data_IF_436346589316
#
_entry.id   IF_436346589316
#
_cell.length_a   1.000
_cell.length_b   1.000
_cell.length_c   1.000
_cell.angle_alpha   90.00
_cell.angle_beta   90.00
_cell.angle_gamma   90.00
#
_symmetry.space_group_name_H-M   'P 1'
#
loop_
_entity.id
_entity.type
_entity.pdbx_description
1 polymer ?
#
# COMPACT_ATOMS: atom_id res chain seq x y z
N UNK A 1 -1.14 11.43 -2.21
CA UNK A 1 -2.73 10.77 -2.25
C UNK A 1 -4.14 12.03 -2.11
N UNK A 2 -4.96 11.35 -2.73
CA UNK A 2 -6.20 12.52 -2.90
C UNK A 2 -5.29 14.39 -3.07
N UNK A 3 -4.16 13.92 -3.42
CA UNK A 3 -3.65 15.44 -3.83
C UNK A 3 -4.70 16.26 -5.12
N UNK A 4 -4.21 17.58 -5.28
CA UNK A 4 -5.05 17.92 -6.29
C UNK A 4 -4.39 17.72 -7.81
N UNK A 5 -3.04 17.61 -7.93
CA UNK A 5 -2.27 17.34 -8.72
C UNK A 5 -2.19 15.88 -9.18
N UNK A 6 -1.90 15.42 -10.51
CA UNK A 6 -1.45 13.97 -10.71
C UNK A 6 -0.51 13.38 -10.18
N UNK A 7 -0.71 12.54 -9.72
CA UNK A 7 0.44 11.83 -9.37
C UNK A 7 0.77 10.50 -9.77
N UNK A 8 1.97 10.32 -10.30
CA UNK A 8 2.56 9.03 -10.81
C UNK A 8 3.52 8.44 -9.50
N UNK A 9 3.31 6.97 -9.07
CA UNK A 9 4.04 6.66 -7.85
C UNK A 9 4.95 5.50 -8.62
N UNK A 10 6.03 5.10 -8.42
CA UNK A 10 7.08 3.83 -9.17
C UNK A 10 7.75 3.55 -7.89
N UNK A 11 7.72 2.48 -7.70
CA UNK A 11 7.98 1.06 -6.97
C UNK A 11 9.61 1.10 -7.81
N UNK A 12 10.57 1.77 -6.72
CA UNK A 12 12.12 0.46 -6.98
C UNK A 12 12.53 0.27 -5.84
N UNK A 13 12.67 -1.05 -6.10
CA UNK A 13 12.87 -2.08 -4.53
C UNK A 13 12.06 -2.10 -4.04
N UNK A 14 11.86 -1.72 -2.99
CA UNK A 14 10.91 -2.49 -2.13
C UNK A 14 9.64 -1.08 -1.70
N UNK A 15 8.32 -1.57 -1.08
CA UNK A 15 7.28 -0.49 -0.79
C UNK A 15 6.56 -1.45 0.05
N UNK A 16 7.09 -0.96 1.30
CA UNK A 16 6.46 -2.06 2.48
C UNK A 16 5.56 -1.56 3.21
N UNK A 17 4.36 -1.45 3.92
CA UNK A 17 3.33 -1.28 4.63
C UNK A 17 2.72 -0.27 4.48
N UNK A 18 3.37 0.87 4.81
CA UNK A 18 2.66 2.25 4.34
C UNK A 18 2.69 2.10 3.30
N UNK A 19 4.19 2.60 2.48
CA UNK A 19 4.75 2.30 1.31
C UNK A 19 3.42 2.05 -0.05
N UNK A 20 3.28 0.72 0.69
CA UNK A 20 2.39 -0.60 -0.18
C UNK A 20 1.13 0.56 -0.65
N UNK A 21 0.96 1.22 0.63
CA UNK A 21 -0.79 1.88 0.82
C UNK A 21 -0.84 3.06 -0.12
N UNK A 22 0.03 3.74 -0.03
CA UNK A 22 0.75 5.28 -0.47
C UNK A 22 0.83 4.85 -2.31
N UNK A 23 1.89 3.98 -2.74
CA UNK A 23 1.64 3.45 -4.07
C UNK A 23 0.01 2.96 -4.71
N UNK A 24 -0.37 2.07 -4.02
CA UNK A 24 -1.76 1.79 -4.39
C UNK A 24 -2.68 2.66 -4.38
N UNK A 25 -2.60 3.81 -3.56
CA UNK A 25 -3.69 5.21 -3.52
C UNK A 25 -2.96 6.01 -4.89
N UNK A 26 -2.23 6.06 -5.31
CA UNK A 26 -1.54 7.13 -6.31
C UNK A 26 -2.72 6.99 -7.86
N UNK A 27 -2.41 8.33 -8.56
CA UNK A 27 -3.15 7.95 -9.34
C UNK A 27 -2.59 7.22 -10.51
N UNK A 28 -1.37 7.43 -10.72
CA UNK A 28 -0.90 6.01 -11.66
C UNK A 28 0.30 5.26 -10.88
N UNK A 29 0.26 3.89 -10.93
CA UNK A 29 0.75 3.47 -10.26
C UNK A 29 1.97 1.89 -11.17
N UNK A 30 3.39 2.12 -10.94
CA UNK A 30 4.21 1.78 -11.71
C UNK A 30 5.04 0.43 -10.78
N UNK A 31 5.38 -0.22 -10.86
CA UNK A 31 6.74 -1.12 -10.61
C UNK A 31 7.72 -1.53 -11.69
N UNK A 32 8.81 -1.24 -10.69
CA UNK A 32 9.90 -2.09 -11.24
C UNK A 32 9.96 -3.26 -11.70
N UNK A 33 10.56 -4.88 -12.57
CA UNK A 33 10.57 -5.73 -12.75
C UNK A 33 11.20 -6.62 -11.26
N UNK A 34 12.17 -6.14 -10.84
CA UNK A 34 12.69 -6.53 -9.27
C UNK A 34 12.38 -5.84 -8.28
N UNK A 35 10.94 -5.41 -8.12
CA UNK A 35 10.41 -4.72 -6.88
C UNK A 35 9.66 -5.44 -6.36
N UNK A 36 9.23 -5.23 -5.01
CA UNK A 36 8.72 -6.05 -4.59
C UNK A 36 7.65 -4.86 -3.45
N UNK A 37 5.89 -5.25 -3.34
CA UNK A 37 5.21 -4.88 -2.21
C UNK A 37 5.10 -5.80 -1.10
N UNK A 38 4.66 -5.19 0.02
CA UNK A 38 4.32 -6.31 1.38
C UNK A 38 3.17 -5.06 1.69
N UNK A 39 2.13 -5.81 2.05
CA UNK A 39 1.16 -5.64 2.73
C UNK A 39 1.48 -6.52 4.10
N UNK A 40 1.01 -5.82 5.58
CA UNK A 40 0.49 -6.10 6.49
C UNK A 40 -0.38 -5.47 7.52
N UNK A 41 -1.24 -5.83 8.15
CA UNK A 41 -2.23 -5.06 9.05
C UNK A 41 -1.26 -4.57 10.47
N UNK A 42 -1.74 -3.50 10.56
CA UNK A 42 -1.44 -3.39 11.70
C UNK A 42 -1.42 -3.81 12.79
N UNK A 43 -0.35 -4.08 13.45
CA UNK A 43 -0.05 -4.95 14.98
C UNK A 43 0.84 -4.26 16.10
N UNK A 44 -0.18 -4.61 17.52
CA UNK A 44 0.23 -4.53 18.68
C UNK A 44 2.05 -4.66 18.23
N UNK A 45 3.20 -3.93 17.34
CA UNK A 45 4.68 -4.68 17.76
C UNK A 45 5.22 -3.84 19.22
N UNK A 46 4.68 -2.85 19.96
CA UNK A 46 4.93 -2.28 21.22
C UNK A 46 4.75 -2.99 22.05
N UNK A 47 5.76 -3.11 23.34
CA UNK A 47 5.43 -3.81 24.71
C UNK A 47 4.54 -2.83 25.34
N UNK A 48 3.25 -3.38 25.14
CA UNK A 48 1.98 -2.13 26.08
C UNK A 48 1.92 -2.26 27.45
N UNK A 49 2.60 -1.60 28.37
CA UNK A 49 2.74 -1.47 29.91
C UNK A 49 1.23 -0.46 30.56
N UNK A 50 0.00 -0.81 31.10
CA UNK A 50 -0.66 -0.18 31.28
C UNK A 50 -2.18 -1.14 32.13
N UNK A 51 -2.47 -0.28 32.27
CA UNK A 51 -4.21 -0.80 32.66
C UNK A 51 -5.07 -1.48 31.48
N UNK A 52 -6.09 -2.58 32.10
CA UNK A 52 -6.49 -2.98 31.10
C UNK A 52 -7.63 -1.67 29.86
N UNK A 53 -7.82 -0.58 30.59
CA UNK A 53 -8.70 0.31 29.90
C UNK A 53 -7.17 1.01 28.51
N UNK A 54 -6.43 1.35 29.15
CA UNK A 54 -5.45 1.87 28.24
C UNK A 54 -4.96 0.85 27.01
N UNK A 55 -5.25 -0.11 27.45
CA UNK A 55 -4.90 -1.93 26.20
C UNK A 55 -5.81 -2.16 25.62
N UNK A 56 -7.07 -1.63 26.02
CA UNK A 56 -8.11 -1.76 25.60
C UNK A 56 -8.19 -0.31 24.59
N UNK A 57 -8.27 1.01 24.70
CA UNK A 57 -8.22 1.96 23.97
C UNK A 57 -7.10 1.99 22.89
N UNK A 58 -5.86 1.29 22.63
CA UNK A 58 -4.92 1.32 21.86
C UNK A 58 -5.46 0.06 20.68
N UNK A 59 -5.85 -0.68 21.26
CA UNK A 59 -6.62 -2.01 20.41
C UNK A 59 -7.66 -1.15 19.58
N UNK A 60 -8.53 -0.93 20.53
CA UNK A 60 -9.85 -0.15 19.69
C UNK A 60 -9.25 1.15 18.40
N UNK A 61 -8.10 2.04 19.16
CA UNK A 61 -7.51 2.97 17.63
C UNK A 61 -6.93 1.79 16.90
N UNK A 62 -6.53 0.81 16.94
CA UNK A 62 -5.58 0.46 15.93
C UNK A 62 -6.95 -0.47 14.83
N UNK A 63 -8.00 -1.04 15.81
CA UNK A 63 -8.89 -1.69 14.81
C UNK A 63 -9.28 -0.53 13.87
N UNK A 64 -9.87 0.60 14.54
CA UNK A 64 -10.22 1.99 13.76
C UNK A 64 -9.14 1.97 12.14
N UNK A 65 -8.08 1.85 13.13
CA UNK A 65 -7.24 2.19 11.68
C UNK A 65 -6.73 1.76 10.36
N UNK A 66 -6.99 -0.13 11.04
CA UNK A 66 -7.27 -1.16 9.89
C UNK A 66 -8.18 -0.91 9.07
N UNK A 67 -9.52 -0.47 9.83
CA UNK A 67 -10.19 -0.44 9.31
C UNK A 67 -10.40 1.14 7.85
N UNK A 68 -9.46 2.02 8.27
CA UNK A 68 -9.06 2.76 7.41
C UNK A 68 -8.69 2.14 6.29
N UNK A 69 -7.33 1.80 6.72
CA UNK A 69 -6.31 1.16 5.41
C UNK A 69 -7.06 0.48 4.45
N UNK A 70 -8.19 -0.59 5.01
CA UNK A 70 -8.70 -1.62 4.32
C UNK A 70 -9.88 -0.96 3.03
N UNK A 71 -10.10 -0.05 3.89
CA UNK A 71 -11.73 0.89 2.75
C UNK A 71 -10.28 1.65 1.50
N UNK A 72 -9.22 2.00 2.22
CA UNK A 72 -8.85 2.99 1.09
C UNK A 72 -8.29 1.94 -0.21
N UNK A 73 -7.68 1.04 0.49
CA UNK A 73 -7.27 -0.64 -0.78
C UNK A 73 -7.99 -0.77 -1.00
N UNK A 74 -9.48 -0.93 -0.09
CA UNK A 74 -10.52 -1.82 -1.36
C UNK A 74 -11.04 -0.81 -2.52
N UNK A 75 -11.04 0.95 -1.90
CA UNK A 75 -11.38 2.15 -3.31
C UNK A 75 -10.29 1.99 -4.21
N UNK A 76 -9.07 2.07 -4.10
CA UNK A 76 -8.02 1.79 -5.04
C UNK A 76 -7.82 0.52 -5.99
N UNK A 77 -8.03 -0.26 -5.21
CA UNK A 77 -7.55 -1.80 -5.86
C UNK A 77 -9.15 -2.51 -6.71
N UNK A 78 -10.24 -2.14 -6.35
CA UNK A 78 -11.64 -2.48 -7.03
C UNK A 78 -12.35 -3.57 -6.05
N UNK A 79 -10.78 -3.95 -5.09
CA UNK A 79 -11.62 -5.54 -4.25
C UNK A 79 -12.48 -5.55 -2.89
N UNK A 80 -12.91 -6.06 -2.08
CA UNK A 80 -13.81 -5.65 -1.15
C UNK A 80 -12.90 -5.66 0.26
N UNK A 81 -13.20 -5.44 1.30
CA UNK A 81 -13.18 -5.08 2.38
C UNK A 81 -12.41 -6.64 3.05
N UNK A 82 -13.44 -7.32 2.40
CA UNK A 82 -13.03 -9.12 3.00
C UNK A 82 -11.56 -9.55 2.18
N UNK A 83 -11.88 -9.32 0.99
CA UNK A 83 -10.49 -9.46 0.30
C UNK A 83 -9.10 -8.88 0.50
N UNK A 84 -8.85 -7.94 0.53
CA UNK A 84 -8.22 -6.78 1.96
C UNK A 84 -7.94 -7.36 2.72
N UNK A 85 -8.78 -7.74 3.71
CA UNK A 85 -8.62 -8.12 4.96
C UNK A 85 -7.61 -9.67 5.22
N UNK A 86 -7.99 -10.79 4.32
CA UNK A 86 -7.89 -12.03 3.83
C UNK A 86 -6.45 -11.61 3.71
N UNK A 87 -5.74 -10.67 2.44
CA UNK A 87 -4.28 -10.75 2.00
C UNK A 87 -3.28 -9.86 2.78
N UNK A 88 -4.07 -9.37 4.18
CA UNK A 88 -3.21 -8.51 4.68
C UNK A 88 -3.06 -9.32 6.52
N UNK A 89 -4.14 -10.53 6.53
CA UNK A 89 -3.62 -11.08 7.84
C UNK A 89 -2.52 -11.72 8.39
N UNK A 90 -1.68 -11.85 7.45
CA UNK A 90 0.17 -12.06 7.68
C UNK A 90 0.84 -10.95 6.75
N UNK A 91 2.00 -11.12 6.99
CA UNK A 91 3.03 -10.07 5.99
C UNK A 91 2.96 -11.06 4.45
N UNK A 92 1.79 -10.13 3.32
CA UNK A 92 1.88 -10.86 2.10
C UNK A 92 3.15 -10.08 0.98
N UNK A 93 3.86 -10.60 0.83
CA UNK A 93 5.09 -10.20 -0.36
C UNK A 93 4.15 -10.19 -1.69
N UNK A 94 3.81 -8.88 -2.11
CA UNK A 94 3.70 -9.13 -3.94
C UNK A 94 4.51 -8.67 -4.95
N UNK A 95 5.10 -9.89 -5.92
CA UNK A 95 5.78 -9.70 -7.30
C UNK A 95 5.28 -8.51 -7.98
N UNK A 96 5.69 -8.11 -8.59
CA UNK A 96 4.90 -6.65 -9.50
C UNK A 96 4.33 -7.80 -10.54
N UNK A 97 3.94 -8.64 -10.83
CA UNK A 97 3.36 -9.69 -11.51
C UNK A 97 1.68 -9.83 -10.75
N UNK A 98 2.31 -10.39 -9.19
CA UNK A 98 0.75 -10.82 -8.45
C UNK A 98 0.44 -9.32 -7.99
N UNK A 99 1.11 -7.85 -7.45
CA UNK A 99 0.59 -6.98 -7.58
C UNK A 99 -0.16 -6.30 -8.30
N UNK A 100 0.60 -6.09 -9.74
CA UNK A 100 -0.53 -6.43 -11.17
C UNK A 100 -2.11 -6.92 -10.94
N UNK A 101 -2.12 -8.35 -10.57
CA UNK A 101 -2.91 -9.35 -10.41
C UNK A 101 -4.02 -8.90 -9.24
N UNK A 102 -3.09 -7.88 -8.66
CA UNK A 102 -4.14 -7.62 -7.60
C UNK A 102 -4.78 -6.18 -7.33
N UNK A 103 -4.40 -5.38 -8.23
CA UNK A 103 -4.55 -4.62 -8.78
C UNK A 103 -3.85 -3.24 -8.08
N UNK A 104 -2.79 -3.64 -7.60
CA UNK A 104 -1.87 -2.57 -6.33
C UNK A 104 -0.96 -1.70 -7.27
N UNK A 105 -0.46 -1.75 -8.23
CA UNK A 105 -0.17 -1.21 -9.31
C UNK A 105 -0.81 -1.33 -10.63
N UNK A 106 -0.47 -0.58 -11.38
CA UNK A 106 -1.26 -0.62 -13.22
C UNK A 106 -0.33 -1.14 -14.05
N UNK A 107 0.95 -1.03 -13.85
CA UNK A 107 1.70 -1.05 -14.99
C UNK A 107 3.39 -1.44 -14.20
N UNK A 108 4.00 -2.78 -15.13
CA UNK A 108 5.71 -3.17 -14.80
C UNK A 108 5.72 -2.29 -15.98
N UNK A 109 7.27 -1.92 -15.66
CA UNK A 109 8.03 -0.52 -16.42
C UNK A 109 9.34 -1.33 -16.13
N UNK A 110 10.24 -0.83 -17.21
CA UNK A 110 11.89 -0.94 -17.63
C UNK A 110 12.12 0.48 -16.93
N UNK A 111 13.48 0.23 -16.33
CA UNK A 111 14.21 1.63 -15.95
C UNK A 111 14.47 2.48 -16.76
N UNK A 112 14.52 2.22 -17.91
CA UNK A 112 14.81 3.36 -19.22
C UNK A 112 13.49 4.21 -19.24
N UNK A 113 12.04 3.32 -18.83
CA UNK A 113 11.26 4.47 -19.17
C UNK A 113 10.53 5.28 -18.12
N UNK A 114 10.99 4.89 -16.61
CA UNK A 114 11.48 5.57 -15.84
C UNK A 114 12.17 7.36 -16.13
N UNK A 115 13.09 7.29 -17.05
CA UNK A 115 13.79 8.53 -17.61
C UNK A 115 13.05 9.55 -18.38
N UNK A 116 12.13 8.73 -19.38
CA UNK A 116 11.53 9.16 -20.65
C UNK A 116 10.13 9.65 -19.51
N UNK A 117 9.40 9.10 -18.33
CA UNK A 117 8.40 10.02 -17.30
C UNK A 117 9.55 11.09 -17.15
N UNK A 118 10.13 11.23 -16.72
CA UNK A 118 11.13 12.53 -16.04
C UNK A 118 10.51 13.70 -16.96
N UNK A 119 11.04 13.11 -18.03
CA UNK A 119 11.85 14.12 -19.57
C UNK A 119 9.95 15.09 -19.92
N UNK A 120 9.08 14.36 -19.99
CA UNK A 120 7.92 14.36 -20.31
C UNK A 120 6.95 14.72 -19.10
N UNK A 121 7.47 14.90 -17.93
CA UNK A 121 7.29 15.71 -16.65
C UNK A 121 6.89 16.88 -17.20
N UNK A 122 5.91 17.98 -17.15
CA UNK A 122 6.11 19.32 -17.10
C UNK A 122 6.43 20.01 -15.97
N UNK A 123 7.37 20.68 -15.13
CA UNK A 123 8.15 21.03 -14.06
C UNK A 123 7.78 22.50 -13.87
#
# INVERSE_FOLDING_TARGET
VGSIAPVRMICRGKAYSMGAVLLACAGKRYMLPNSELMLHQPMLGLRVSGNASSIKSISDSMLETKKKINSLLAKHTGKTEEEIDKATDFDHYFSPDEATAFNLCDEIIEFSKVIDFVKEAEW
#
